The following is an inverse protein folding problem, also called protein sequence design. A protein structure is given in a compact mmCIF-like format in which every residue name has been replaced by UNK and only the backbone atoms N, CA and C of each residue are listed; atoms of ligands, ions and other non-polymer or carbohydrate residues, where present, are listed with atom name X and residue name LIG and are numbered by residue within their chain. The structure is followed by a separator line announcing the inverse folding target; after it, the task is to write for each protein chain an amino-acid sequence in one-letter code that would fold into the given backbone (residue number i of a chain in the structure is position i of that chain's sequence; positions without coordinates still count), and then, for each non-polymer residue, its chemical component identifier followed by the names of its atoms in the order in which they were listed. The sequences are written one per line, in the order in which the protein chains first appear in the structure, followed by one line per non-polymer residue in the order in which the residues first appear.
data_IF_013083528086
#
_entry.id   IF_013083528086
#
_cell.length_a   1.000
_cell.length_b   1.000
_cell.length_c   1.000
_cell.angle_alpha   90.00
_cell.angle_beta   90.00
_cell.angle_gamma   90.00
#
_symmetry.space_group_name_H-M   'P 1'
#
loop_
_entity.id
_entity.type
_entity.pdbx_description
1 polymer ?
#
# COMPACT_ATOMS: atom_id res chain seq x y z
N UNK A 1 -21.40 6.03 1.85
CA UNK A 1 -20.84 5.92 0.75
C UNK A 1 -19.88 6.19 -0.29
N UNK A 2 -19.06 4.68 -0.25
CA UNK A 2 -19.35 3.37 -0.72
C UNK A 2 -19.08 3.89 -2.17
N UNK A 3 -17.96 4.02 -2.86
CA UNK A 3 -17.50 4.21 -4.17
C UNK A 3 -16.41 2.67 -4.57
N UNK A 4 -15.51 2.10 -3.11
CA UNK A 4 -14.41 1.47 -3.49
C UNK A 4 -15.42 -0.06 -3.49
N UNK A 5 -16.59 -0.25 -3.88
CA UNK A 5 -16.77 -1.64 -3.52
C UNK A 5 -17.30 -2.35 -4.97
N UNK A 6 -17.35 -1.54 -5.74
CA UNK A 6 -18.03 -1.78 -7.22
C UNK A 6 -16.68 -2.16 -8.60
N UNK A 7 -15.75 -2.08 -8.17
CA UNK A 7 -14.61 -2.39 -9.14
C UNK A 7 -13.98 -3.87 -9.12
N UNK A 8 -13.91 -4.12 -7.40
CA UNK A 8 -13.20 -5.81 -7.21
C UNK A 8 -14.46 -6.38 -7.47
N UNK A 9 -15.63 -6.50 -7.30
CA UNK A 9 -16.82 -7.32 -7.54
C UNK A 9 -17.08 -7.75 -8.85
N UNK A 10 -16.70 -6.83 -9.78
CA UNK A 10 -16.84 -7.44 -11.40
C UNK A 10 -15.69 -7.92 -11.49
N UNK A 11 -14.60 -7.78 -11.33
CA UNK A 11 -13.32 -8.46 -11.49
C UNK A 11 -13.07 -10.18 -10.85
N UNK A 12 -13.61 -10.26 -10.10
CA UNK A 12 -13.85 -11.71 -9.31
C UNK A 12 -14.25 -12.49 -9.95
N UNK A 13 -15.44 -12.15 -9.99
CA UNK A 13 -16.98 -12.86 -10.60
C UNK A 13 -16.80 -13.23 -12.01
N UNK A 14 -16.17 -12.51 -12.99
CA UNK A 14 -15.66 -13.20 -14.60
C UNK A 14 -14.51 -14.10 -14.32
N UNK A 15 -13.62 -14.53 -13.47
CA UNK A 15 -12.55 -14.89 -13.32
C UNK A 15 -13.52 -16.54 -12.48
N UNK A 16 -14.18 -16.71 -11.81
CA UNK A 16 -14.28 -17.67 -11.20
C UNK A 16 -15.77 -18.28 -11.72
N UNK A 17 -16.33 -17.81 -12.64
CA UNK A 17 -18.12 -18.61 -13.32
C UNK A 17 -17.35 -19.15 -14.62
N UNK A 18 -16.22 -19.01 -15.10
CA UNK A 18 -15.36 -19.90 -16.15
C UNK A 18 -14.83 -21.35 -15.79
N UNK A 19 -14.88 -21.86 -14.72
CA UNK A 19 -14.16 -23.10 -14.43
C UNK A 19 -15.25 -23.96 -14.61
N UNK A 20 -16.78 -23.98 -14.07
CA UNK A 20 -17.28 -25.55 -13.49
C UNK A 20 -18.59 -25.56 -14.97
N UNK A 21 -18.25 -25.03 -16.31
CA UNK A 21 -19.15 -25.51 -17.14
C UNK A 21 -17.59 -26.18 -18.59
N UNK A 22 -16.29 -26.17 -18.37
CA UNK A 22 -15.79 -26.77 -19.08
C UNK A 22 -15.39 -28.16 -18.59
N UNK A 23 -16.36 -29.13 -18.83
CA UNK A 23 -16.51 -30.57 -18.72
C UNK A 23 -17.76 -31.13 -19.53
N UNK A 24 -18.24 -30.75 -20.81
CA UNK A 24 -18.84 -31.80 -21.57
C UNK A 24 -18.99 -31.20 -23.14
N UNK A 25 -17.84 -30.83 -23.97
CA UNK A 25 -18.15 -30.39 -24.98
C UNK A 25 -16.92 -30.51 -25.79
N UNK A 26 -17.18 -31.40 -27.20
CA UNK A 26 -16.40 -32.27 -27.99
C UNK A 26 -15.42 -31.51 -28.48
N UNK A 27 -14.09 -32.21 -28.96
CA UNK A 27 -12.92 -31.02 -29.39
C UNK A 27 -13.31 -31.19 -31.00
N UNK A 28 -14.11 -30.13 -31.83
CA UNK A 28 -13.76 -30.07 -33.14
C UNK A 28 -13.43 -28.03 -32.93
N UNK A 29 -12.37 -27.96 -33.95
CA UNK A 29 -11.74 -26.90 -34.64
C UNK A 29 -12.62 -25.54 -34.73
N UNK A 30 -11.96 -24.40 -34.07
CA UNK A 30 -11.97 -23.35 -34.92
C UNK A 30 -12.52 -22.32 -34.02
N UNK A 31 -11.84 -21.62 -33.26
CA UNK A 31 -11.99 -20.12 -32.88
C UNK A 31 -10.65 -19.00 -32.68
N UNK A 32 -10.04 -18.58 -33.73
CA UNK A 32 -8.84 -17.98 -33.93
C UNK A 32 -8.91 -16.50 -33.82
N UNK A 33 -8.71 -15.61 -33.02
CA UNK A 33 -8.36 -14.07 -33.17
C UNK A 33 -9.22 -13.46 -31.62
N UNK A 34 -8.65 -13.26 -30.20
CA UNK A 34 -8.68 -12.11 -29.93
C UNK A 34 -7.93 -11.72 -28.69
N UNK A 35 -6.19 -12.40 -29.17
CA UNK A 35 -5.56 -12.02 -28.18
C UNK A 35 -4.71 -10.73 -28.69
N UNK A 36 -5.09 -9.61 -28.71
CA UNK A 36 -4.46 -8.26 -29.53
C UNK A 36 -5.40 -7.13 -29.00
N UNK A 37 -4.68 -6.37 -28.19
CA UNK A 37 -4.88 -4.91 -27.03
C UNK A 37 -5.06 -5.10 -25.98
N UNK A 38 -4.54 -5.08 -25.26
CA UNK A 38 -3.83 -4.98 -24.14
C UNK A 38 -3.12 -4.35 -23.75
N UNK A 39 -2.17 -3.90 -24.42
CA UNK A 39 -0.80 -2.58 -25.00
C UNK A 39 -1.35 -1.34 -24.74
N UNK A 40 -2.27 -1.23 -24.08
CA UNK A 40 -2.17 0.46 -23.64
C UNK A 40 -1.29 0.27 -22.69
N UNK A 41 -0.24 0.97 -23.47
CA UNK A 41 0.91 1.58 -22.57
C UNK A 41 0.30 2.97 -21.79
N UNK A 42 0.01 2.64 -21.53
CA UNK A 42 -0.54 4.03 -20.15
C UNK A 42 0.75 4.56 -19.65
N UNK A 43 1.58 5.21 -20.63
CA UNK A 43 2.43 6.02 -19.95
C UNK A 43 2.33 7.03 -18.69
N UNK A 44 1.99 6.85 -17.45
CA UNK A 44 2.14 6.85 -16.34
C UNK A 44 2.38 8.62 -16.24
N UNK A 45 2.08 9.43 -16.47
CA UNK A 45 2.69 10.86 -16.76
C UNK A 45 2.90 11.20 -15.12
N UNK A 46 4.35 10.68 -14.39
CA UNK A 46 4.76 11.47 -13.32
C UNK A 46 4.39 12.51 -12.92
N UNK A 47 3.54 12.70 -11.67
CA UNK A 47 2.96 14.15 -11.41
C UNK A 47 4.26 14.29 -10.32
N UNK A 48 4.50 15.74 -10.54
CA UNK A 48 5.76 15.97 -10.03
C UNK A 48 5.21 16.22 -8.33
N UNK A 49 5.89 15.85 -7.15
CA UNK A 49 5.38 15.71 -6.17
C UNK A 49 6.14 17.34 -5.44
N UNK A 50 5.70 18.31 -5.27
CA UNK A 50 6.29 19.11 -4.35
C UNK A 50 6.58 18.85 -2.57
N UNK A 51 7.34 20.07 -2.07
CA UNK A 51 7.87 19.61 -0.63
C UNK A 51 7.05 19.35 0.86
N UNK A 52 5.46 19.66 0.61
CA UNK A 52 4.56 19.42 1.19
C UNK A 52 4.07 17.61 1.26
N UNK A 53 4.66 17.58 -0.21
CA UNK A 53 3.45 15.85 -0.64
C UNK A 53 5.00 15.23 -0.08
N UNK A 54 6.29 15.35 -0.05
CA UNK A 54 7.29 14.70 0.45
C UNK A 54 7.39 14.60 2.45
N UNK A 55 6.75 15.76 2.83
CA UNK A 55 6.35 15.69 4.56
C UNK A 55 5.88 14.86 4.37
N UNK A 56 4.80 14.92 3.85
CA UNK A 56 2.94 14.16 3.84
C UNK A 56 3.71 12.61 3.87
N UNK A 57 4.29 12.41 2.97
CA UNK A 57 4.71 10.93 2.41
C UNK A 57 5.11 10.07 3.68
N UNK A 58 6.50 10.51 4.55
CA UNK A 58 6.95 10.30 5.74
C UNK A 58 6.54 10.38 6.51
N UNK A 59 5.45 11.47 7.27
CA UNK A 59 4.80 11.10 8.13
C UNK A 59 3.75 9.96 7.96
N UNK A 60 3.15 9.53 6.81
CA UNK A 60 1.77 8.85 6.24
C UNK A 60 2.29 7.12 6.75
N UNK A 61 3.38 7.18 5.78
CA UNK A 61 4.26 6.11 5.82
C UNK A 61 4.35 6.17 7.69
N UNK A 62 4.92 6.51 8.50
CA UNK A 62 4.87 6.08 9.92
C UNK A 62 3.36 5.77 10.66
N UNK A 63 2.84 6.56 10.28
CA UNK A 63 1.19 6.47 10.51
C UNK A 63 0.80 4.77 10.26
N UNK A 64 0.89 4.87 8.78
CA UNK A 64 0.63 3.29 8.38
C UNK A 64 1.31 2.02 9.19
N UNK A 65 3.02 2.13 9.54
CA UNK A 65 3.34 1.55 10.48
C UNK A 65 2.86 1.37 11.79
N UNK A 66 2.85 2.03 12.40
CA UNK A 66 1.86 2.35 13.55
C UNK A 66 0.60 1.48 13.69
N UNK A 67 -0.28 1.67 12.98
CA UNK A 67 -1.42 1.28 12.33
C UNK A 67 -1.44 -0.48 12.25
N UNK A 68 -0.05 -0.71 11.28
CA UNK A 68 0.40 -1.97 11.41
C UNK A 68 0.68 -2.82 12.05
N UNK A 69 1.44 -2.18 13.15
CA UNK A 69 1.77 -2.53 14.75
C UNK A 69 0.39 -2.80 15.53
N UNK A 70 -0.08 -2.03 15.39
CA UNK A 70 -1.46 -2.22 16.56
C UNK A 70 -2.54 -3.36 16.33
N UNK A 71 -2.66 -3.67 14.41
CA UNK A 71 -3.45 -4.42 13.70
C UNK A 71 -2.19 -5.99 14.33
N UNK A 72 -1.68 -5.95 14.19
CA UNK A 72 -0.66 -7.59 14.86
C UNK A 72 -0.24 -7.38 16.35
N UNK A 73 -0.55 -6.26 16.83
CA UNK A 73 -0.24 -6.67 18.44
C UNK A 73 -1.75 -7.26 19.45
N UNK A 74 -1.00 -8.34 19.86
CA UNK A 74 -1.90 -8.94 20.93
C UNK A 74 -2.84 -8.24 21.83
N UNK A 75 -3.89 -8.53 22.41
CA UNK A 75 -4.74 -8.26 22.92
C UNK A 75 -4.32 -7.65 24.37
N UNK A 76 -3.65 -8.55 25.11
CA UNK A 76 -2.51 -8.04 26.39
C UNK A 76 -1.49 -6.71 25.64
N UNK A 77 -1.01 -6.62 24.40
CA UNK A 77 -0.15 -5.63 24.22
C UNK A 77 -1.26 -4.09 24.08
N UNK A 78 -2.16 -4.51 23.35
CA UNK A 78 -3.65 -3.51 23.01
C UNK A 78 -3.58 -2.40 24.24
N UNK A 79 -3.53 -3.08 25.66
CA UNK A 79 -4.18 -2.95 26.57
C UNK A 79 -3.25 -1.66 26.95
N UNK A 80 -2.19 -1.87 26.69
CA UNK A 80 -0.62 -0.92 27.37
C UNK A 80 -0.80 0.42 25.99
N UNK A 81 -0.89 -0.08 24.74
CA UNK A 81 -1.27 0.89 23.61
C UNK A 81 -2.04 2.06 23.61
N UNK A 82 -2.54 2.90 24.26
CA UNK A 82 -2.88 4.01 23.86
C UNK A 82 -2.67 4.68 22.46
N UNK A 83 -3.52 4.22 21.44
CA UNK A 83 -3.72 4.82 19.81
C UNK A 83 -3.41 6.60 19.83
N UNK A 84 -4.32 7.17 20.26
CA UNK A 84 -4.44 8.85 20.64
C UNK A 84 -2.88 9.35 21.09
N UNK A 85 -2.47 8.79 21.94
CA UNK A 85 -0.85 9.47 22.58
C UNK A 85 0.35 8.71 21.49
N UNK A 86 0.17 7.54 20.85
CA UNK A 86 0.88 7.38 20.19
C UNK A 86 1.26 8.29 18.82
N UNK A 87 -0.06 8.59 18.36
CA UNK A 87 -0.50 8.91 17.17
C UNK A 87 -0.02 10.66 17.29
N UNK A 88 -0.29 11.22 18.39
CA UNK A 88 -0.27 12.67 18.77
C UNK A 88 1.53 12.71 18.99
N UNK A 89 2.36 11.35 19.59
CA UNK A 89 4.17 11.89 19.51
C UNK A 89 4.52 11.55 18.08
N UNK A 90 3.80 10.61 17.32
CA UNK A 90 4.03 10.70 16.02
C UNK A 90 4.15 12.02 15.26
N UNK A 91 3.07 12.70 15.03
CA UNK A 91 2.46 13.90 14.63
C UNK A 91 3.80 14.91 15.48
N UNK A 92 3.53 14.96 16.49
CA UNK A 92 5.47 15.51 17.31
C UNK A 92 6.41 15.46 17.02
N UNK A 93 6.79 14.64 16.51
CA UNK A 93 8.17 14.34 16.07
C UNK A 93 8.61 13.96 14.80
N UNK A 94 7.30 14.77 13.97
CA UNK A 94 7.75 15.06 12.39
C UNK A 94 7.37 16.68 12.12
N UNK A 95 7.08 17.39 13.20
CA UNK A 95 6.55 18.70 13.02
C UNK A 95 5.73 19.33 12.55
N UNK A 96 4.50 17.93 12.69
CA UNK A 96 3.15 17.77 11.66
C UNK A 96 2.06 18.25 12.52
N UNK A 97 1.02 18.92 12.09
CA UNK A 97 -0.31 18.83 12.59
C UNK A 97 -0.98 17.74 12.38
N UNK A 98 -1.99 17.54 13.00
CA UNK A 98 -3.30 17.07 12.75
C UNK A 98 -4.03 17.15 11.63
N UNK A 99 -4.26 18.69 11.93
CA UNK A 99 -4.47 19.40 10.99
C UNK A 99 -4.09 19.46 9.51
N UNK A 100 -3.23 19.97 9.33
CA UNK A 100 -2.08 20.19 8.44
C UNK A 100 -1.89 18.67 7.19
N UNK A 101 -2.50 17.25 8.35
CA UNK A 101 -2.42 15.99 7.90
C UNK A 101 -3.93 16.14 7.20
N UNK A 102 -5.12 16.12 7.96
CA UNK A 102 -6.25 16.62 7.55
C UNK A 102 -6.49 16.89 6.06
N UNK A 103 -5.83 18.52 6.11
CA UNK A 103 -6.07 19.72 4.51
C UNK A 103 -5.47 18.80 3.44
N UNK A 104 -4.25 18.02 4.01
CA UNK A 104 -3.66 17.75 2.57
C UNK A 104 -4.18 16.12 2.16
N UNK A 105 -4.81 15.50 3.22
CA UNK A 105 -5.77 14.32 2.61
C UNK A 105 -7.02 15.22 1.95
N UNK A 106 -7.36 16.06 2.32
CA UNK A 106 -8.71 16.59 1.01
C UNK A 106 -7.96 17.35 0.02
N UNK A 107 -6.81 18.09 -0.09
CA UNK A 107 -5.86 18.19 -1.33
C UNK A 107 -5.76 17.21 -2.01
N UNK A 108 -5.76 15.71 -1.57
CA UNK A 108 -5.73 14.48 -2.11
C UNK A 108 -6.71 13.89 -3.00
N UNK A 109 -7.92 14.17 -2.43
CA UNK A 109 -9.76 13.60 -2.54
C UNK A 109 -9.65 14.13 -4.36
N UNK A 110 -9.23 15.99 -4.51
CA UNK A 110 -9.41 16.05 -5.96
C UNK A 110 -8.52 15.94 -6.73
N UNK A 111 -7.44 15.72 -6.48
CA UNK A 111 -6.52 14.93 -7.28
C UNK A 111 -5.81 13.81 -7.52
N UNK A 112 -6.76 12.89 -7.80
CA UNK A 112 -6.86 11.69 -7.60
C UNK A 112 -5.17 10.73 -8.00
N UNK A 113 -4.58 11.44 -9.43
CA UNK A 113 -3.04 10.68 -9.80
C UNK A 113 -1.72 11.47 -8.88
N UNK A 114 -2.22 12.47 -8.20
CA UNK A 114 -1.28 13.20 -7.31
C UNK A 114 -1.51 11.68 -6.20
N UNK A 115 -2.76 11.44 -5.62
CA UNK A 115 -2.82 10.38 -4.41
C UNK A 115 -2.26 9.27 -5.13
N UNK A 116 -2.20 8.87 -6.31
CA UNK A 116 -1.43 7.64 -6.47
C UNK A 116 -0.12 7.69 -6.36
N UNK A 117 0.06 8.35 -7.04
CA UNK A 117 2.40 9.32 -6.86
C UNK A 117 2.78 9.16 -5.57
N UNK A 118 1.84 9.40 -4.78
CA UNK A 118 1.64 9.52 -3.19
C UNK A 118 1.84 8.14 -2.22
N UNK A 119 0.65 7.43 -2.46
CA UNK A 119 0.81 6.15 -2.12
C UNK A 119 2.06 5.47 -3.05
N UNK A 120 2.19 5.16 -3.96
CA UNK A 120 3.07 4.77 -4.91
C UNK A 120 4.94 4.91 -4.12
N UNK A 121 5.07 6.14 -3.71
CA UNK A 121 6.30 6.42 -3.14
C UNK A 121 6.27 6.14 -1.50
N UNK A 122 4.72 6.38 -0.96
CA UNK A 122 4.59 5.59 0.29
C UNK A 122 5.13 4.55 0.35
N UNK A 123 4.96 3.19 -0.46
CA UNK A 123 5.17 1.81 -0.50
C UNK A 123 6.30 1.80 -0.35
N UNK A 124 6.99 2.30 -2.07
CA UNK A 124 8.78 2.42 -1.95
C UNK A 124 9.57 2.77 -1.13
N UNK A 125 9.17 4.04 0.33
CA UNK A 125 10.08 4.16 1.11
C UNK A 125 9.83 2.80 2.25
N UNK A 126 8.81 2.39 2.53
CA UNK A 126 8.12 1.32 3.55
C UNK A 126 9.09 0.16 3.15
N UNK A 127 9.00 0.12 1.73
CA UNK A 127 9.86 -1.23 1.15
C UNK A 127 11.65 -1.20 1.32
N UNK A 128 11.87 -0.01 0.87
CA UNK A 128 13.31 0.01 1.21
C UNK A 128 13.68 0.45 3.28
N UNK A 129 13.00 0.70 3.76
CA UNK A 129 12.90 1.08 5.06
C UNK A 129 13.35 -1.04 5.78
N UNK A 130 12.09 -1.56 4.72
CA UNK A 130 12.01 -3.00 4.95
C UNK A 130 13.67 -3.79 4.88
N UNK A 131 14.00 -3.59 3.86
CA UNK A 131 15.22 -3.79 3.15
C UNK A 131 16.51 -3.83 4.34
N UNK A 132 16.48 -2.28 4.54
CA UNK A 132 17.36 -1.67 5.69
C UNK A 132 17.46 -2.81 7.10
N UNK A 133 16.03 -2.80 7.27
CA UNK A 133 16.11 -3.74 9.16
C UNK A 133 16.45 -5.06 8.88
N UNK A 134 16.46 -5.63 7.65
CA UNK A 134 16.31 -6.92 6.93
C UNK A 134 17.92 -7.15 7.13
N UNK A 135 18.68 -6.20 6.54
CA UNK A 135 20.18 -6.33 6.61
C UNK A 135 20.67 -6.24 8.06
N UNK A 136 20.32 -5.36 8.83
CA UNK A 136 20.63 -5.26 9.73
C UNK A 136 20.55 -6.59 11.09
N UNK A 137 19.01 -7.16 10.47
CA UNK A 137 18.89 -8.29 11.44
C UNK A 137 19.97 -9.35 10.79
N UNK A 138 20.40 -9.53 9.68
CA UNK A 138 21.44 -10.34 9.20
C UNK A 138 22.78 -10.11 9.72
N UNK A 139 23.35 -8.88 9.23
CA UNK A 139 24.25 -8.68 10.15
C UNK A 139 24.90 -8.92 11.32
N UNK A 140 23.89 -8.33 12.08
CA UNK A 140 24.08 -8.48 13.57
C UNK A 140 23.66 -10.16 14.40
N UNK A 141 23.25 -10.71 13.31
CA UNK A 141 23.16 -12.34 13.17
C UNK A 141 24.36 -13.04 12.93
N UNK A 142 25.02 -12.24 11.86
CA UNK A 142 26.40 -13.13 11.04
C UNK A 142 27.78 -12.53 12.65
N UNK A 143 27.69 -11.48 12.86
CA UNK A 143 28.31 -10.70 14.10
C UNK A 143 28.23 -11.92 14.91
N UNK A 144 27.00 -12.44 15.20
CA UNK A 144 26.89 -13.20 16.83
C UNK A 144 27.48 -14.70 16.63
N UNK A 145 28.19 -14.82 15.67
CA UNK A 145 28.22 -16.32 15.16
C UNK A 145 30.10 -16.30 14.77
N UNK A 146 30.33 -14.92 14.86
CA UNK A 146 31.87 -14.63 14.88
C UNK A 146 32.73 -14.51 16.14
N UNK A 147 32.02 -14.66 16.82
CA UNK A 147 32.31 -14.09 18.39
C UNK A 147 32.09 -15.44 18.79
N UNK A 148 32.20 -16.59 18.87
CA UNK A 148 31.92 -17.98 19.14
C UNK A 148 33.40 -19.22 18.74
#
# INVERSE_FOLDING_TARGET
MCFVSKYLESAIFITLKLSENVLKVKPLMALSLTVGMLWGLGCAQKVKLDARDRKFIAVYADVLVLQGSYATASDSLKKHFNKSDSLSALFAAHAYSPQEFSEQFERYRTDPKRWQEVQMQTLQLLEERRHIILQEKQDSTLGKFQLY
#
